data_IF_284026847555
#
_entry.id   IF_284026847555
#
_cell.length_a   1.000
_cell.length_b   1.000
_cell.length_c   1.000
_cell.angle_alpha   90.00
_cell.angle_beta   90.00
_cell.angle_gamma   90.00
#
_symmetry.space_group_name_H-M   'P 1'
#
loop_
_entity.id
_entity.type
_entity.pdbx_description
1 polymer ?
#
# COMPACT_ATOMS: atom_id res chain seq x y z
N UNK A 1 -33.63 29.98 7.34
CA UNK A 1 -33.36 29.00 8.21
C UNK A 1 -33.76 27.50 8.68
N UNK A 2 -32.94 27.15 8.72
CA UNK A 2 -32.95 25.45 8.85
C UNK A 2 -31.59 24.78 9.43
N UNK A 3 -31.44 25.20 11.14
CA UNK A 3 -30.69 24.70 11.64
C UNK A 3 -31.18 23.85 12.37
N UNK A 4 -31.47 22.23 12.45
CA UNK A 4 -32.43 21.00 13.03
C UNK A 4 -31.77 19.90 12.92
N UNK A 5 -30.60 20.15 12.52
CA UNK A 5 -30.40 18.25 12.07
C UNK A 5 -28.90 17.79 12.91
N UNK A 6 -28.37 19.08 13.91
CA UNK A 6 -27.27 18.89 14.67
C UNK A 6 -26.82 18.35 15.69
N UNK A 7 -28.02 17.25 16.61
CA UNK A 7 -28.55 17.02 17.38
C UNK A 7 -29.18 15.94 17.42
N UNK A 8 -28.93 15.38 16.51
CA UNK A 8 -29.61 13.71 15.99
C UNK A 8 -28.46 12.81 16.78
N UNK A 9 -28.79 11.82 17.98
CA UNK A 9 -28.47 10.89 18.33
C UNK A 9 -27.73 9.65 16.71
N UNK A 10 -26.65 9.11 16.66
CA UNK A 10 -25.67 8.16 15.81
C UNK A 10 -26.93 7.47 15.15
N UNK A 11 -27.50 6.94 16.49
CA UNK A 11 -28.51 5.49 15.96
C UNK A 11 -29.45 5.96 14.57
N UNK A 12 -30.02 7.43 15.03
CA UNK A 12 -30.99 7.87 14.73
C UNK A 12 -30.59 8.09 12.99
N UNK A 13 -29.47 8.71 12.91
CA UNK A 13 -28.87 8.93 11.43
C UNK A 13 -28.76 7.90 10.69
N UNK A 14 -28.28 6.48 11.20
CA UNK A 14 -28.29 5.42 10.40
C UNK A 14 -29.28 4.70 10.01
N UNK A 15 -30.76 4.88 10.87
CA UNK A 15 -32.31 4.53 10.75
C UNK A 15 -32.85 5.37 9.39
N UNK A 16 -32.34 6.91 9.37
CA UNK A 16 -32.67 7.88 8.09
C UNK A 16 -31.74 6.98 6.98
N UNK A 17 -30.71 6.30 7.07
CA UNK A 17 -30.07 5.97 5.81
C UNK A 17 -30.45 5.10 5.24
N UNK A 18 -31.15 4.29 6.02
CA UNK A 18 -31.51 3.25 5.60
C UNK A 18 -32.76 3.15 4.50
N UNK A 19 -33.37 4.12 4.80
CA UNK A 19 -34.65 4.31 4.44
C UNK A 19 -34.54 5.51 3.10
N UNK A 20 -33.57 6.14 2.61
CA UNK A 20 -33.97 7.28 1.81
C UNK A 20 -33.20 6.31 0.21
N UNK A 21 -33.59 6.65 -0.82
CA UNK A 21 -33.12 6.07 -2.27
C UNK A 21 -32.13 6.95 -2.28
N UNK A 22 -31.10 6.22 -3.07
CA UNK A 22 -29.48 6.20 -2.97
C UNK A 22 -28.77 7.98 -3.73
N UNK A 23 -29.76 8.55 -4.26
CA UNK A 23 -29.97 9.08 -5.15
C UNK A 23 -30.01 11.20 -4.06
N UNK A 24 -30.98 10.40 -2.52
CA UNK A 24 -31.11 11.39 -1.63
C UNK A 24 -29.96 10.98 -1.04
N UNK A 25 -29.10 10.57 -0.51
CA UNK A 25 -27.65 10.20 0.00
C UNK A 25 -26.72 11.30 -0.61
N UNK A 26 -26.33 11.30 -2.39
CA UNK A 26 -25.46 12.80 -2.92
C UNK A 26 -26.25 13.63 -2.09
N UNK A 27 -27.06 14.21 -1.92
CA UNK A 27 -27.66 15.73 -1.54
C UNK A 27 -27.44 15.76 0.28
N UNK A 28 -27.04 14.70 1.04
CA UNK A 28 -26.45 14.94 2.10
C UNK A 28 -25.14 14.81 2.26
N UNK A 29 -24.83 15.94 1.67
CA UNK A 29 -22.85 16.49 1.49
C UNK A 29 -22.99 16.91 3.46
N UNK A 30 -22.77 15.19 3.90
CA UNK A 30 -22.28 15.61 5.31
C UNK A 30 -21.19 15.83 5.15
N UNK A 31 -20.36 17.27 5.59
CA UNK A 31 -18.96 17.83 5.32
C UNK A 31 -18.83 16.80 6.82
N UNK A 32 -18.43 15.83 6.75
CA UNK A 32 -17.22 14.87 7.47
C UNK A 32 -16.38 15.60 7.12
N UNK A 33 -15.80 16.75 7.87
CA UNK A 33 -14.46 17.07 7.78
C UNK A 33 -13.61 15.67 8.21
N UNK A 34 -13.10 15.16 7.34
CA UNK A 34 -12.01 14.09 7.57
C UNK A 34 -11.09 14.49 8.17
N UNK A 35 -10.59 14.36 9.83
CA UNK A 35 -9.90 14.59 10.32
C UNK A 35 -7.96 15.10 9.89
N UNK A 36 -7.45 15.66 10.08
CA UNK A 36 -6.16 15.93 9.33
C UNK A 36 -5.07 14.87 9.27
N UNK A 37 -5.35 13.81 8.65
CA UNK A 37 -4.79 12.70 8.31
C UNK A 37 -3.27 12.96 7.99
N UNK A 38 -2.11 13.32 8.91
CA UNK A 38 -0.74 13.76 8.48
C UNK A 38 0.06 12.07 8.64
N UNK A 39 -0.71 11.61 9.12
CA UNK A 39 0.39 10.25 9.31
C UNK A 39 -0.83 9.06 9.06
N UNK A 40 -0.09 7.97 8.08
CA UNK A 40 -0.78 6.72 8.04
C UNK A 40 0.25 5.55 8.60
N UNK A 41 -0.32 4.35 8.92
CA UNK A 41 0.71 3.29 9.41
C UNK A 41 -0.43 1.97 8.89
N UNK A 42 -0.15 1.44 7.94
CA UNK A 42 -0.58 0.15 7.89
C UNK A 42 0.17 -1.04 7.87
N UNK A 43 -0.50 -2.20 8.27
CA UNK A 43 0.42 -3.51 8.27
C UNK A 43 -0.25 -4.83 8.14
N UNK A 44 0.47 -5.53 7.63
CA UNK A 44 -0.39 -6.46 6.93
C UNK A 44 -1.18 -6.49 6.05
N UNK A 45 -1.40 -5.90 5.02
CA UNK A 45 -2.81 -5.43 4.74
C UNK A 45 -2.32 -5.65 2.89
N UNK A 46 -2.96 -5.80 1.97
CA UNK A 46 -2.78 -5.94 0.79
C UNK A 46 -3.37 -4.29 0.45
N UNK A 47 -2.42 -3.76 -0.63
CA UNK A 47 -1.80 -2.79 -1.27
C UNK A 47 -3.29 -3.47 -2.22
N UNK A 48 -4.61 -1.93 -2.46
CA UNK A 48 -5.26 -2.24 -3.58
C UNK A 48 -5.80 -0.87 -3.89
N UNK A 49 -6.20 -0.58 -5.13
CA UNK A 49 -7.06 0.22 -5.61
C UNK A 49 -7.92 1.43 -4.56
N UNK A 50 -8.46 0.69 -3.64
CA UNK A 50 -9.39 1.30 -2.69
C UNK A 50 -8.13 2.11 -1.46
N UNK A 51 -7.04 1.33 -0.99
CA UNK A 51 -6.39 1.78 -0.45
C UNK A 51 -5.58 3.39 -0.95
N UNK A 52 -5.09 3.01 -2.07
CA UNK A 52 -4.72 3.92 -3.50
C UNK A 52 -5.71 5.11 -3.52
N UNK A 53 -6.66 5.06 -3.14
CA UNK A 53 -8.15 6.29 -3.86
C UNK A 53 -8.18 6.78 -2.13
N UNK A 54 -8.22 6.03 -1.10
CA UNK A 54 -8.10 6.76 -0.38
C UNK A 54 -6.95 7.38 0.06
N UNK A 55 -5.67 7.18 -0.29
CA UNK A 55 -4.11 7.75 -0.22
C UNK A 55 -4.50 9.11 -1.24
N UNK A 56 -5.10 9.16 -2.11
CA UNK A 56 -5.61 10.47 -3.25
C UNK A 56 -6.15 11.36 -2.49
N UNK A 57 -7.31 10.67 -1.77
CA UNK A 57 -8.28 11.64 -1.36
C UNK A 57 -7.57 12.65 -0.56
N UNK A 58 -6.66 12.14 0.25
CA UNK A 58 -5.49 12.82 1.35
C UNK A 58 -3.94 13.28 0.98
N UNK A 59 -4.14 13.04 -0.27
CA UNK A 59 -2.56 13.36 -1.01
C UNK A 59 -2.10 14.93 -0.49
N UNK A 60 -2.69 15.84 -0.40
CA UNK A 60 -2.70 17.37 -0.50
C UNK A 60 -2.34 17.54 1.53
N UNK A 61 -2.42 16.50 2.24
CA UNK A 61 -2.26 16.72 4.07
C UNK A 61 -1.31 15.66 4.33
N UNK A 62 -1.36 14.28 3.37
CA UNK A 62 -0.75 12.61 4.55
C UNK A 62 1.03 13.14 4.09
N UNK A 63 1.62 13.53 5.44
CA UNK A 63 3.28 13.28 5.30
C UNK A 63 3.66 12.23 5.50
N UNK A 64 3.62 11.10 6.50
CA UNK A 64 3.80 10.44 6.66
C UNK A 64 3.06 9.00 6.05
N UNK A 65 3.89 7.87 5.39
CA UNK A 65 3.10 7.02 5.37
C UNK A 65 3.87 5.80 5.34
N UNK A 66 3.46 4.56 6.08
CA UNK A 66 4.46 3.87 6.94
C UNK A 66 3.31 2.49 5.98
N UNK A 67 3.86 1.36 5.73
CA UNK A 67 3.80 -0.14 5.12
C UNK A 67 4.94 -0.80 5.62
N UNK A 68 3.81 -1.67 6.43
CA UNK A 68 4.93 -2.58 7.18
C UNK A 68 3.66 -4.28 6.83
N UNK A 69 4.64 -5.07 6.14
CA UNK A 69 4.31 -6.33 5.71
C UNK A 69 3.51 -6.45 5.11
N UNK A 70 3.26 -4.86 3.69
CA UNK A 70 2.39 -4.94 3.14
C UNK A 70 2.39 -5.83 1.41
N UNK A 71 1.61 -6.39 0.95
CA UNK A 71 1.61 -6.98 -0.69
C UNK A 71 1.18 -6.45 -1.34
N UNK A 72 1.28 -6.64 -2.62
CA UNK A 72 0.38 -6.36 -3.72
C UNK A 72 0.09 -7.71 -4.63
N UNK A 73 -1.00 -7.83 -5.50
CA UNK A 73 -1.56 -8.99 -5.94
C UNK A 73 -2.85 -9.00 -6.07
N UNK A 74 -3.20 -9.55 -5.94
CA UNK A 74 -5.42 -10.08 -5.90
C UNK A 74 -6.11 -10.90 -4.77
N UNK A 75 -6.23 -10.56 -3.43
CA UNK A 75 -6.97 -11.30 -2.97
C UNK A 75 -8.53 -11.84 -3.16
N UNK A 76 -8.72 -11.04 -4.08
CA UNK A 76 -10.64 -11.37 -4.89
C UNK A 76 -10.99 -11.06 -5.97
N UNK A 77 -9.91 -10.80 -7.07
CA UNK A 77 -10.09 -10.42 -8.26
C UNK A 77 -9.43 -11.26 -9.48
N UNK A 78 -9.57 -11.04 -10.85
CA UNK A 78 -8.82 -11.61 -12.08
C UNK A 78 -7.57 -10.91 -12.64
N UNK A 79 -7.57 -9.23 -11.78
CA UNK A 79 -6.69 -8.63 -12.34
C UNK A 79 -5.46 -8.02 -11.19
N UNK A 80 -4.47 -8.51 -11.12
CA UNK A 80 -3.59 -8.00 -9.89
C UNK A 80 -3.45 -6.65 -9.72
N UNK A 81 -3.54 -6.23 -8.45
CA UNK A 81 -3.17 -4.55 -8.19
C UNK A 81 -1.38 -4.65 -7.83
N UNK A 82 -0.97 -4.19 -8.54
CA UNK A 82 0.70 -3.94 -8.48
C UNK A 82 0.86 -3.06 -7.85
N UNK A 83 2.31 -3.15 -7.16
CA UNK A 83 3.37 -2.24 -6.54
C UNK A 83 3.83 -1.28 -7.95
N UNK A 84 4.08 -1.50 -8.85
CA UNK A 84 4.16 -0.36 -9.68
C UNK A 84 2.78 0.24 -10.11
N UNK A 85 1.78 -0.36 -10.13
CA UNK A 85 0.61 0.56 -10.30
C UNK A 85 0.18 1.04 -8.92
N UNK A 86 -0.06 0.80 -7.69
CA UNK A 86 0.37 1.58 -6.73
C UNK A 86 1.13 2.52 -6.25
N UNK A 87 2.24 2.53 -6.87
CA UNK A 87 3.35 4.09 -6.75
C UNK A 87 2.86 4.61 -7.91
N UNK A 88 2.65 4.57 -8.89
CA UNK A 88 2.22 5.12 -10.08
C UNK A 88 0.97 6.22 -9.82
N UNK A 89 0.21 5.52 -9.26
CA UNK A 89 -1.32 6.20 -8.55
C UNK A 89 -1.58 7.44 -7.81
N UNK A 90 -0.34 7.25 -6.38
CA UNK A 90 0.43 8.23 -6.08
C UNK A 90 0.62 9.16 -6.72
N UNK A 91 2.14 8.96 -7.35
CA UNK A 91 3.01 9.76 -7.87
C UNK A 91 1.93 11.14 -8.69
N UNK A 92 0.78 10.25 -9.62
CA UNK A 92 -0.43 10.79 -10.10
C UNK A 92 -0.84 12.36 -9.29
N UNK A 93 -1.16 11.73 -8.04
CA UNK A 93 -1.64 12.65 -7.32
C UNK A 93 -0.86 13.34 -6.10
N UNK A 94 0.28 13.74 -6.66
CA UNK A 94 1.40 14.36 -6.28
C UNK A 94 0.98 15.01 -4.86
N UNK A 95 1.41 13.74 -4.10
CA UNK A 95 1.58 13.77 -2.68
C UNK A 95 2.65 15.10 -2.03
N UNK A 96 2.02 15.90 -0.82
CA UNK A 96 3.09 16.55 -0.20
C UNK A 96 3.55 15.59 1.02
N UNK A 97 4.09 14.26 0.73
CA UNK A 97 4.53 13.50 1.69
C UNK A 97 5.98 13.08 1.47
N UNK A 98 6.72 13.93 3.09
CA UNK A 98 7.43 13.58 3.05
C UNK A 98 8.29 12.55 4.06
N UNK A 99 7.86 11.62 3.85
CA UNK A 99 8.49 10.38 4.67
C UNK A 99 7.60 9.54 4.10
N UNK A 100 7.78 8.37 3.05
CA UNK A 100 7.67 7.28 2.80
C UNK A 100 7.89 5.99 3.88
N UNK A 101 7.56 4.69 3.77
CA UNK A 101 8.61 3.78 4.69
C UNK A 101 8.02 2.49 4.02
N UNK A 102 8.17 1.85 3.27
CA UNK A 102 7.90 0.29 3.52
C UNK A 102 9.04 -0.41 3.49
N UNK A 103 8.80 -1.50 5.07
CA UNK A 103 9.11 -2.64 5.65
C UNK A 103 8.24 -4.26 5.58
N UNK A 104 9.25 -4.25 4.96
CA UNK A 104 8.54 -6.22 4.95
C UNK A 104 10.05 -7.03 5.82
N UNK A 105 9.04 -7.49 7.12
CA UNK A 105 9.79 -8.25 7.88
C UNK A 105 10.28 -9.83 7.84
N UNK A 106 9.43 -9.95 6.60
CA UNK A 106 8.86 -11.24 6.35
C UNK A 106 8.88 -11.82 4.96
N UNK A 107 9.57 -10.69 3.96
CA UNK A 107 10.00 -11.23 2.88
C UNK A 107 10.56 -12.15 2.24
N UNK A 108 10.92 -13.43 2.57
CA UNK A 108 12.14 -14.33 2.83
C UNK A 108 12.87 -14.64 1.72
N UNK A 109 13.86 -15.25 1.35
CA UNK A 109 14.49 -15.79 0.61
C UNK A 109 15.47 -17.31 0.42
N UNK A 110 15.46 -17.67 1.69
CA UNK A 110 15.86 -19.30 1.50
C UNK A 110 15.50 -19.78 2.38
N UNK A 111 15.53 -21.10 2.67
CA UNK A 111 14.84 -21.50 3.89
C UNK A 111 16.08 -22.75 4.80
N UNK A 112 16.89 -21.83 5.69
CA UNK A 112 17.29 -22.41 6.64
C UNK A 112 17.85 -20.88 8.09
N UNK A 113 18.02 -21.36 9.46
CA UNK A 113 18.64 -20.92 10.33
C UNK A 113 17.72 -19.43 10.79
N UNK A 114 17.66 -19.51 11.75
CA UNK A 114 17.00 -18.50 12.53
C UNK A 114 17.46 -17.37 13.26
N UNK A 115 18.42 -16.95 12.71
CA UNK A 115 19.66 -16.33 13.83
C UNK A 115 19.91 -15.06 12.76
N UNK A 116 19.41 -14.99 11.27
CA UNK A 116 20.31 -13.90 10.52
C UNK A 116 19.44 -12.97 9.84
N UNK A 117 19.89 -11.59 10.38
CA UNK A 117 18.80 -10.70 9.76
C UNK A 117 18.19 -10.05 8.68
N UNK A 118 17.73 -10.79 7.91
CA UNK A 118 17.17 -10.93 7.17
C UNK A 118 16.35 -12.12 6.31
N UNK A 119 16.20 -11.77 5.05
CA UNK A 119 14.99 -12.66 4.58
C UNK A 119 15.17 -13.63 4.23
N UNK A 120 14.15 -15.00 4.43
CA UNK A 120 14.54 -16.33 3.88
C UNK A 120 13.64 -17.25 3.66
N UNK A 121 13.46 -17.57 2.52
CA UNK A 121 11.62 -18.15 1.28
C UNK A 121 11.65 -19.47 1.92
N UNK A 122 10.31 -19.95 2.29
CA UNK A 122 10.19 -21.55 2.06
C UNK A 122 10.33 -22.34 0.73
N UNK A 123 11.64 -22.95 0.32
CA UNK A 123 11.74 -24.50 0.63
C UNK A 123 11.39 -24.83 -1.02
N UNK A 124 11.13 -24.33 -1.83
CA UNK A 124 10.34 -25.01 -3.22
C UNK A 124 11.02 -24.58 -4.28
N UNK A 125 11.64 -23.43 -4.75
CA UNK A 125 12.20 -22.61 -5.57
C UNK A 125 13.58 -22.56 -5.34
N UNK A 126 14.27 -23.14 -5.15
CA UNK A 126 15.99 -22.93 -5.14
C UNK A 126 16.70 -23.27 -6.19
N UNK A 127 16.09 -24.31 -6.97
CA UNK A 127 16.75 -24.69 -8.49
C UNK A 127 16.68 -23.68 -9.53
N UNK A 128 15.99 -22.83 -9.58
CA UNK A 128 15.49 -22.04 -10.78
C UNK A 128 16.73 -21.01 -11.40
N UNK A 129 16.86 -20.79 -12.52
CA UNK A 129 17.81 -19.67 -12.62
C UNK A 129 17.32 -17.82 -12.44
N UNK A 130 16.12 -17.73 -12.22
CA UNK A 130 15.28 -17.04 -11.92
C UNK A 130 15.41 -16.20 -10.45
N UNK A 131 15.24 -17.39 -9.60
CA UNK A 131 15.51 -17.02 -8.58
C UNK A 131 17.04 -16.68 -8.39
N UNK A 132 17.72 -17.40 -8.38
CA UNK A 132 19.54 -16.83 -8.58
C UNK A 132 19.68 -15.67 -9.38
N UNK A 133 19.25 -15.62 -10.02
CA UNK A 133 19.36 -13.90 -10.94
C UNK A 133 18.59 -12.66 -10.03
N UNK A 134 17.43 -12.69 -9.49
CA UNK A 134 16.85 -11.98 -8.64
C UNK A 134 17.45 -11.82 -6.89
N UNK A 135 17.77 -13.03 -6.40
CA UNK A 135 19.12 -13.01 -5.36
C UNK A 135 20.08 -12.52 -5.91
N UNK A 136 21.04 -12.69 -6.59
CA UNK A 136 22.27 -11.80 -7.33
C UNK A 136 21.67 -10.32 -7.66
N UNK A 137 20.78 -9.88 -8.13
CA UNK A 137 20.52 -8.69 -8.44
C UNK A 137 20.12 -7.86 -6.85
N UNK A 138 19.73 -8.77 -6.47
CA UNK A 138 19.79 -8.43 -4.04
C UNK A 138 21.14 -7.93 -3.78
N UNK A 139 21.85 -8.54 -4.17
CA UNK A 139 23.06 -8.26 -3.66
C UNK A 139 24.19 -7.26 -4.12
N UNK A 140 23.94 -7.37 -5.86
CA UNK A 140 24.56 -6.13 -6.72
C UNK A 140 24.49 -5.04 -6.25
N UNK A 141 22.70 -4.78 -5.83
CA UNK A 141 22.70 -3.85 -5.24
C UNK A 141 21.80 -3.65 -3.68
N UNK A 142 22.52 -2.80 -3.14
CA UNK A 142 21.74 -3.27 -1.47
C UNK A 142 20.64 -1.56 -1.08
N UNK A 143 20.15 -1.12 -2.67
CA UNK A 143 19.34 -0.03 -2.21
C UNK A 143 17.62 -1.05 -2.91
N UNK A 144 17.95 -1.71 -3.87
CA UNK A 144 16.87 -2.61 -4.62
C UNK A 144 16.14 -3.53 -2.92
N UNK A 145 14.99 -3.48 -3.78
CA UNK A 145 14.04 -4.07 -2.64
C UNK A 145 13.50 -5.15 -3.49
N UNK A 146 13.04 -6.39 -2.40
CA UNK A 146 11.81 -7.43 -2.99
C UNK A 146 10.39 -6.63 -2.44
N UNK A 147 9.45 -7.15 -3.63
CA UNK A 147 8.13 -6.12 -3.80
C UNK A 147 7.57 -7.98 -3.70
N UNK A 148 6.90 -7.55 -2.54
CA UNK A 148 5.66 -8.86 -2.25
C UNK A 148 4.52 -9.29 -2.56
N UNK A 149 4.24 -9.95 -3.24
CA UNK A 149 2.87 -9.82 -3.80
C UNK A 149 2.35 -11.30 -3.00
N UNK A 150 1.12 -11.53 -2.91
CA UNK A 150 0.39 -12.90 -2.16
C UNK A 150 -1.06 -12.81 -2.83
N UNK A 151 -2.00 -13.61 -2.33
CA UNK A 151 -3.39 -14.05 -2.50
C UNK A 151 -3.85 -14.55 -1.36
N UNK A 152 -5.29 -14.29 -1.09
CA UNK A 152 -5.87 -14.81 -0.36
C UNK A 152 -6.53 -16.24 -0.73
N UNK A 153 -6.61 -17.32 0.01
CA UNK A 153 -7.26 -18.51 -0.29
C UNK A 153 -8.15 -18.59 -0.09
N UNK A 154 -9.47 -18.47 -0.84
CA UNK A 154 -10.51 -18.75 -0.49
C UNK A 154 -11.60 -19.24 0.33
N UNK A 155 -10.58 -20.63 0.76
CA UNK A 155 -10.99 -21.60 1.11
C UNK A 155 -10.61 -21.80 2.91
N UNK A 156 -9.80 -21.50 2.52
CA UNK A 156 -8.56 -21.36 4.04
C UNK A 156 -8.59 -20.41 4.73
N UNK A 157 -8.84 -19.01 4.18
CA UNK A 157 -9.06 -17.62 4.41
C UNK A 157 -7.11 -16.97 4.52
N UNK A 158 -6.90 -17.99 4.66
CA UNK A 158 -5.10 -17.40 4.90
C UNK A 158 -4.71 -17.04 3.58
N UNK A 159 -3.55 -15.81 3.99
CA UNK A 159 -2.91 -14.88 3.02
C UNK A 159 -1.40 -16.07 2.35
N UNK A 160 -1.06 -16.41 1.26
CA UNK A 160 -0.19 -17.35 1.04
C UNK A 160 0.36 -16.18 -0.16
N UNK A 161 2.11 -16.03 -0.23
CA UNK A 161 2.83 -15.53 -0.89
C UNK A 161 2.96 -15.87 -1.87
N UNK A 162 2.82 -15.50 -3.19
CA UNK A 162 2.69 -16.04 -4.47
C UNK A 162 4.14 -15.00 -5.15
N UNK A 163 5.01 -16.41 -5.22
CA UNK A 163 6.61 -16.84 -5.10
C UNK A 163 6.71 -16.51 -6.97
N UNK A 164 5.81 -16.99 -7.68
CA UNK A 164 6.13 -16.90 -8.97
C UNK A 164 6.12 -15.32 -9.32
N UNK A 165 4.82 -14.79 -8.77
CA UNK A 165 4.51 -13.30 -9.58
C UNK A 165 5.89 -12.56 -8.87
N UNK A 166 6.05 -12.43 -7.00
CA UNK A 166 7.19 -11.84 -6.57
C UNK A 166 8.78 -12.03 -7.47
N UNK A 167 9.23 -13.14 -8.42
CA UNK A 167 10.42 -13.56 -8.76
C UNK A 167 9.94 -12.53 -10.44
N UNK A 168 8.48 -12.94 -11.38
CA UNK A 168 8.55 -12.47 -12.27
C UNK A 168 8.40 -10.24 -12.44
N UNK A 169 8.16 -10.40 -11.15
CA UNK A 169 7.39 -8.18 -11.26
C UNK A 169 9.16 -7.92 -10.89
N UNK A 170 9.67 -8.55 -9.73
CA UNK A 170 10.85 -8.05 -9.23
C UNK A 170 12.06 -8.47 -10.19
N UNK A 171 11.99 -9.20 -10.99
CA UNK A 171 12.89 -9.51 -12.19
C UNK A 171 12.62 -8.78 -13.42
N UNK A 172 12.05 -7.82 -13.67
CA UNK A 172 11.75 -6.26 -14.42
C UNK A 172 12.12 -5.60 -13.72
N UNK A 173 12.00 -5.30 -12.60
CA UNK A 173 12.54 -3.84 -12.01
C UNK A 173 11.24 -2.58 -11.68
N UNK A 174 10.15 -2.79 -12.05
CA UNK A 174 9.30 -1.96 -12.54
C UNK A 174 8.26 -1.07 -11.23
N UNK A 175 8.40 -2.34 -10.02
CA UNK A 175 8.17 -1.71 -8.89
C UNK A 175 9.31 -1.16 -8.59
N UNK A 176 10.55 -1.46 -8.12
CA UNK A 176 11.56 -0.42 -8.11
C UNK A 176 11.57 0.93 -8.55
N UNK A 177 11.83 0.58 -9.86
CA UNK A 177 11.84 2.35 -10.65
C UNK A 177 10.81 2.90 -10.37
N UNK A 178 9.66 2.55 -10.03
CA UNK A 178 7.69 3.35 -9.65
C UNK A 178 8.11 3.92 -8.54
N UNK A 179 9.14 2.94 -7.27
CA UNK A 179 9.25 3.53 -5.96
C UNK A 179 10.38 4.47 -6.08
N UNK A 180 11.43 3.93 -6.82
CA UNK A 180 12.71 5.36 -7.00
C UNK A 180 11.98 6.50 -7.27
N UNK A 181 11.11 7.09 -8.35
CA UNK A 181 10.64 8.12 -8.79
C UNK A 181 9.90 8.83 -7.56
N UNK A 182 9.18 8.14 -6.95
CA UNK A 182 8.21 8.41 -5.37
C UNK A 182 9.48 8.89 -4.46
N UNK A 183 10.24 8.02 -4.50
CA UNK A 183 10.89 8.45 -3.22
C UNK A 183 11.76 9.47 -3.75
N UNK A 184 11.60 9.84 -5.13
CA UNK A 184 12.49 11.41 -5.42
C UNK A 184 12.16 12.62 -4.89
N UNK A 185 10.57 12.35 -5.27
CA UNK A 185 9.22 13.26 -4.66
C UNK A 185 9.44 13.73 -3.54
N UNK A 186 9.42 12.76 -2.81
CA UNK A 186 9.63 12.34 -1.15
C UNK A 186 10.73 13.43 -0.65
N UNK A 187 11.67 13.33 -1.38
CA UNK A 187 12.94 13.34 -1.02
C UNK A 187 12.81 15.08 -1.03
N UNK A 188 12.14 15.51 -2.39
CA UNK A 188 12.20 16.89 -2.41
C UNK A 188 11.50 17.50 -1.49
N UNK A 189 9.76 16.82 -1.42
CA UNK A 189 8.80 17.65 -0.51
C UNK A 189 9.59 17.86 0.97
N UNK A 190 10.66 16.83 1.75
CA UNK A 190 11.01 16.99 2.83
C UNK A 190 12.25 18.22 2.62
N UNK A 191 12.79 18.50 1.64
CA UNK A 191 14.16 19.54 1.42
C UNK A 191 13.10 20.92 1.55
N UNK A 192 12.23 21.03 0.82
CA UNK A 192 11.14 21.96 0.91
C UNK A 192 10.74 22.39 2.22
N UNK A 193 9.77 21.05 2.97
CA UNK A 193 9.73 21.59 4.56
C UNK A 193 10.44 21.63 5.22
N UNK A 194 11.88 21.71 5.10
CA UNK A 194 13.03 22.25 5.98
C UNK A 194 13.49 22.87 5.77
N UNK A 195 13.19 24.08 4.38
CA UNK A 195 13.72 25.21 4.24
C UNK A 195 12.22 26.15 5.00
N UNK A 196 11.29 25.98 5.47
CA UNK A 196 9.93 26.69 5.38
C UNK A 196 10.16 26.71 7.06
N UNK A 197 10.93 25.95 7.92
CA UNK A 197 10.72 26.24 9.06
C UNK A 197 12.04 26.69 10.03
#
# INVERSE_FOLDING_TARGET
MTTLLLELPTELLLGIAERLPFEAIKSLSIHVSIPKLLHLKSEDCFVESALCGFLRDHSQQLKVLSLKNCFAGSPFSDLPYTWDAFFHDLLISRPVLEKLIVTNDNIALIAEDPDDQGPSIPGNAEDSEDVKAVQKQLLDDPNRRLWVYAKLDPVSGVIVHDFAEIVTNNKTGKDQAKHDELMALVRQNREHSSNEA
#
